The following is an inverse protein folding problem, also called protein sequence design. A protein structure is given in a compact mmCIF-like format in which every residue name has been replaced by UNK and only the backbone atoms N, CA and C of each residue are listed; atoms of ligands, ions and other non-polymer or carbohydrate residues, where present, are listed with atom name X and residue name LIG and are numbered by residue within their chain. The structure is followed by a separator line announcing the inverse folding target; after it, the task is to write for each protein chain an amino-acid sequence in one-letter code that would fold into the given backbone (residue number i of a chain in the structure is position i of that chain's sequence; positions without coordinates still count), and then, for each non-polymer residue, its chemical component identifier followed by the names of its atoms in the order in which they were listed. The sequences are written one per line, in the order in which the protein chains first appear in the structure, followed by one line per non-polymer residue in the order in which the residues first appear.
data_IF_523976981851
#
_entry.id   IF_523976981851
#
_cell.length_a   1.000
_cell.length_b   1.000
_cell.length_c   1.000
_cell.angle_alpha   90.00
_cell.angle_beta   90.00
_cell.angle_gamma   90.00
#
_symmetry.space_group_name_H-M   'P 1'
#
loop_
_entity.id
_entity.type
_entity.pdbx_description
1 polymer ?
#
# COMPACT_ATOMS: atom_id res chain seq x y z
N UNK A 1 19.15 -43.58 -42.48
CA UNK A 1 19.32 -42.81 -41.20
C UNK A 1 19.38 -41.12 -40.60
N UNK A 2 18.63 -40.63 -39.94
CA UNK A 2 18.55 -39.17 -39.67
C UNK A 2 19.76 -39.30 -38.87
N UNK A 3 21.13 -38.20 -39.02
CA UNK A 3 21.68 -37.70 -37.77
C UNK A 3 21.15 -37.31 -36.23
N UNK A 4 21.62 -37.72 -35.48
CA UNK A 4 20.55 -36.90 -33.91
C UNK A 4 21.10 -35.46 -33.90
N UNK A 5 20.11 -34.30 -33.30
CA UNK A 5 20.75 -32.99 -33.63
C UNK A 5 21.46 -32.95 -32.06
N UNK A 6 22.76 -32.52 -32.37
CA UNK A 6 23.66 -32.80 -31.64
C UNK A 6 23.58 -31.17 -30.92
N UNK A 7 23.13 -31.09 -30.18
CA UNK A 7 22.61 -30.00 -29.32
C UNK A 7 23.83 -29.12 -28.72
N UNK A 8 24.54 -27.91 -28.89
CA UNK A 8 25.57 -27.63 -28.32
C UNK A 8 25.82 -27.31 -27.22
N UNK A 9 26.62 -27.88 -26.08
CA UNK A 9 26.22 -27.74 -24.63
C UNK A 9 26.43 -25.89 -24.35
N UNK A 10 26.64 -25.07 -25.34
CA UNK A 10 26.55 -23.46 -24.60
C UNK A 10 24.57 -22.68 -25.04
N UNK A 11 23.79 -24.15 -25.58
CA UNK A 11 22.69 -24.26 -25.52
C UNK A 11 21.72 -24.30 -24.29
N UNK A 12 22.36 -25.21 -23.40
CA UNK A 12 22.31 -25.52 -22.27
C UNK A 12 21.71 -24.57 -21.50
N UNK A 13 22.79 -23.37 -21.30
CA UNK A 13 22.81 -22.32 -20.68
C UNK A 13 21.74 -21.04 -21.24
N UNK A 14 21.02 -21.04 -22.19
CA UNK A 14 20.00 -20.37 -22.97
C UNK A 14 18.58 -20.75 -22.58
N UNK A 15 18.35 -22.10 -22.46
CA UNK A 15 17.31 -22.61 -22.08
C UNK A 15 16.52 -22.20 -20.72
N UNK A 16 17.81 -22.00 -19.75
CA UNK A 16 16.99 -21.34 -17.77
C UNK A 16 16.68 -20.22 -18.78
N UNK A 17 17.46 -19.40 -19.52
CA UNK A 17 17.14 -18.27 -19.39
C UNK A 17 15.99 -17.77 -19.94
N UNK A 18 15.50 -18.65 -21.08
CA UNK A 18 13.96 -18.31 -21.62
C UNK A 18 12.73 -18.79 -20.91
N UNK A 19 12.98 -19.23 -19.58
CA UNK A 19 12.22 -20.20 -18.92
C UNK A 19 11.79 -19.50 -17.79
N UNK A 20 12.54 -18.73 -17.46
CA UNK A 20 12.83 -17.93 -15.92
C UNK A 20 11.24 -17.24 -16.02
N UNK A 21 11.51 -16.05 -16.99
CA UNK A 21 9.92 -15.23 -17.42
C UNK A 21 8.96 -15.83 -16.55
N UNK A 22 8.99 -16.78 -16.84
CA UNK A 22 7.03 -17.78 -17.10
C UNK A 22 6.96 -18.48 -15.42
N UNK A 23 7.71 -18.40 -14.65
CA UNK A 23 8.18 -18.43 -13.82
C UNK A 23 8.23 -17.28 -12.42
N UNK A 24 8.79 -16.18 -12.89
CA UNK A 24 8.69 -15.04 -11.85
C UNK A 24 7.57 -14.52 -11.49
N UNK A 25 6.55 -14.63 -12.45
CA UNK A 25 4.76 -14.44 -11.50
C UNK A 25 4.43 -14.95 -10.89
N UNK A 26 4.83 -16.39 -10.40
CA UNK A 26 4.77 -17.14 -9.68
C UNK A 26 5.44 -16.99 -8.08
N UNK A 27 6.70 -16.18 -8.21
CA UNK A 27 7.58 -16.08 -6.95
C UNK A 27 7.57 -14.74 -6.56
N UNK A 28 7.88 -14.83 -5.02
CA UNK A 28 7.46 -13.11 -4.21
C UNK A 28 6.24 -12.92 -4.36
N UNK A 29 5.17 -13.09 -4.98
CA UNK A 29 3.89 -12.44 -4.94
C UNK A 29 3.39 -11.46 -3.81
N UNK A 30 4.43 -12.05 -2.57
CA UNK A 30 4.38 -11.07 -1.47
C UNK A 30 2.86 -11.27 -0.87
N UNK A 31 2.11 -12.29 -0.74
CA UNK A 31 0.91 -12.10 -0.27
C UNK A 31 0.88 -13.50 0.28
N UNK A 32 0.11 -13.44 1.69
CA UNK A 32 -0.23 -14.69 2.49
C UNK A 32 -0.90 -15.38 1.56
N UNK A 33 -1.67 -16.50 1.45
CA UNK A 33 -2.46 -17.54 1.10
C UNK A 33 -3.72 -17.68 2.06
N UNK A 34 -4.49 -17.78 1.21
CA UNK A 34 -6.54 -18.08 2.02
C UNK A 34 -6.26 -18.75 3.11
N UNK A 35 -5.20 -20.01 3.05
CA UNK A 35 -5.52 -20.77 3.94
C UNK A 35 -4.26 -20.57 5.32
N UNK A 36 -3.18 -19.90 4.78
CA UNK A 36 -2.63 -19.39 5.86
C UNK A 36 -2.85 -18.28 6.86
N UNK A 37 -4.15 -17.47 5.65
CA UNK A 37 -5.25 -16.18 6.06
C UNK A 37 -5.64 -16.92 7.55
N UNK A 38 -6.71 -18.02 6.70
CA UNK A 38 -8.19 -18.49 7.33
C UNK A 38 -7.24 -18.94 9.18
N UNK A 39 -5.97 -19.83 8.63
CA UNK A 39 -5.15 -20.02 9.85
C UNK A 39 -4.97 -19.20 11.24
N UNK A 40 -4.11 -17.77 10.25
CA UNK A 40 -4.06 -17.04 11.63
C UNK A 40 -5.08 -15.92 11.41
N UNK A 41 -5.94 -15.62 11.17
CA UNK A 41 -7.12 -15.57 12.16
C UNK A 41 -8.08 -16.32 13.05
N UNK A 42 -8.25 -17.81 12.98
CA UNK A 42 -8.45 -18.86 13.57
C UNK A 42 -7.97 -18.65 14.98
N UNK A 43 -6.69 -18.69 15.04
CA UNK A 43 -5.24 -18.69 15.61
C UNK A 43 -5.43 -17.63 16.76
N UNK A 44 -5.80 -16.43 16.57
CA UNK A 44 -6.47 -15.78 17.25
C UNK A 44 -8.49 -15.51 17.88
N UNK A 45 -9.23 -15.97 17.26
CA UNK A 45 -10.19 -16.10 17.40
C UNK A 45 -10.78 -14.60 16.86
N UNK A 46 -10.54 -14.45 15.40
CA UNK A 46 -11.14 -13.37 15.04
C UNK A 46 -11.97 -14.16 13.98
N UNK A 47 -13.17 -13.19 13.47
CA UNK A 47 -13.79 -13.48 12.28
C UNK A 47 -12.92 -12.47 11.31
N UNK A 48 -12.98 -12.84 10.43
CA UNK A 48 -12.25 -11.98 9.01
C UNK A 48 -12.68 -12.80 7.61
N UNK A 49 -12.93 -11.86 6.54
CA UNK A 49 -13.43 -12.29 5.74
C UNK A 49 -12.20 -11.93 4.51
N UNK A 50 -12.61 -12.94 3.41
CA UNK A 50 -11.71 -12.42 2.09
C UNK A 50 -12.62 -12.09 0.92
N UNK A 51 -12.50 -10.96 0.78
CA UNK A 51 -13.68 -10.46 -0.04
C UNK A 51 -12.89 -9.82 -1.48
N UNK A 52 -13.57 -9.74 -2.42
CA UNK A 52 -13.31 -9.36 -3.50
C UNK A 52 -14.55 -8.20 -4.48
N UNK A 53 -14.10 -6.78 -4.50
CA UNK A 53 -15.17 -6.23 -5.26
C UNK A 53 -14.63 -5.81 -6.84
N UNK A 54 -15.76 -5.66 -7.47
CA UNK A 54 -15.72 -6.06 -9.03
C UNK A 54 -15.86 -4.12 -9.61
N UNK A 55 -15.05 -3.88 -10.18
CA UNK A 55 -15.12 -2.23 -10.65
C UNK A 55 -15.31 -2.13 -11.95
N UNK A 56 -16.20 -3.08 -13.05
CA UNK A 56 -16.09 -3.37 -14.87
C UNK A 56 -15.59 -4.76 -14.41
N UNK A 57 -14.60 -4.85 -14.99
CA UNK A 57 -13.60 -5.86 -15.89
C UNK A 57 -12.57 -5.81 -14.25
N UNK A 58 -11.92 -5.02 -13.47
CA UNK A 58 -11.51 -4.65 -12.51
C UNK A 58 -11.91 -5.60 -11.42
N UNK A 59 -11.13 -6.31 -10.87
CA UNK A 59 -11.46 -7.74 -9.46
C UNK A 59 -10.13 -6.77 -8.83
N UNK A 60 -10.77 -5.95 -7.35
CA UNK A 60 -9.93 -5.46 -6.31
C UNK A 60 -10.36 -6.41 -4.86
N UNK A 61 -9.19 -7.42 -4.11
CA UNK A 61 -9.27 -7.76 -3.18
C UNK A 61 -9.04 -7.15 -2.09
N UNK A 62 -9.68 -7.27 -0.91
CA UNK A 62 -9.58 -6.70 0.42
C UNK A 62 -9.90 -7.89 1.34
N UNK A 63 -8.99 -7.71 2.73
CA UNK A 63 -9.59 -8.61 3.39
C UNK A 63 -10.34 -7.30 4.99
N UNK A 64 -11.26 -7.93 5.76
CA UNK A 64 -12.25 -7.34 6.52
C UNK A 64 -12.46 -7.87 7.71
N UNK A 65 -12.56 -7.11 9.05
CA UNK A 65 -12.55 -7.70 10.01
C UNK A 65 -12.74 -7.02 10.86
N UNK A 66 -13.45 -7.27 12.27
CA UNK A 66 -14.19 -6.17 13.44
C UNK A 66 -15.50 -5.83 13.31
N UNK A 67 -15.76 -4.39 13.52
CA UNK A 67 -17.45 -4.28 13.44
C UNK A 67 -17.77 -3.89 12.32
N UNK A 68 -18.89 -4.57 11.88
CA UNK A 68 -19.07 -3.97 10.49
C UNK A 68 -19.88 -2.97 10.28
N UNK A 69 -20.59 -2.76 11.31
CA UNK A 69 -21.68 -1.39 11.34
C UNK A 69 -20.39 0.23 12.12
N UNK A 70 -19.40 -0.55 12.23
CA UNK A 70 -18.48 0.66 12.52
C UNK A 70 -18.05 1.71 11.75
N UNK A 71 -17.45 2.75 12.21
CA UNK A 71 -16.33 3.76 11.50
C UNK A 71 -15.30 2.45 10.64
N UNK A 72 -15.24 3.19 9.56
CA UNK A 72 -14.09 2.11 8.53
C UNK A 72 -13.00 3.14 8.61
N UNK A 73 -12.00 1.95 9.26
CA UNK A 73 -10.67 1.99 8.90
C UNK A 73 -10.01 1.42 7.76
N UNK A 74 -9.80 2.10 6.02
CA UNK A 74 -9.53 1.57 5.28
C UNK A 74 -7.97 1.53 5.31
N UNK A 75 -6.83 0.90 4.67
CA UNK A 75 -5.89 0.59 4.80
C UNK A 75 -5.16 0.19 4.08
N UNK A 76 -3.59 0.97 3.35
CA UNK A 76 -2.84 1.40 2.11
C UNK A 76 -1.61 1.01 2.52
N UNK A 77 -0.98 -0.62 2.12
CA UNK A 77 -0.09 -0.79 2.11
C UNK A 77 1.13 -0.38 1.26
N UNK A 78 2.47 -0.59 1.51
CA UNK A 78 3.45 0.00 0.70
C UNK A 78 4.18 -0.45 -0.36
N UNK A 79 5.26 -0.12 -0.65
CA UNK A 79 5.83 -1.00 -2.02
C UNK A 79 7.09 -1.37 -1.77
N UNK A 80 7.09 -2.95 -2.40
CA UNK A 80 5.60 -3.68 -2.38
C UNK A 80 5.11 -4.06 -1.01
N UNK A 81 3.83 -4.52 -1.09
CA UNK A 81 2.96 -5.50 -0.41
C UNK A 81 1.84 -5.95 -0.55
N UNK A 82 0.87 -6.36 0.76
CA UNK A 82 -0.25 -6.49 0.11
C UNK A 82 -1.14 -6.45 0.96
N UNK A 83 -2.39 -6.79 1.38
CA UNK A 83 -3.01 -6.90 2.70
C UNK A 83 -2.42 -7.02 3.91
N UNK A 84 -1.75 -8.17 4.18
CA UNK A 84 -1.14 -8.91 5.58
C UNK A 84 -0.04 -7.83 6.18
N UNK A 85 0.23 -7.04 5.26
CA UNK A 85 0.65 -5.73 5.80
C UNK A 85 0.51 -4.79 7.50
N UNK A 86 -0.88 -5.15 7.35
CA UNK A 86 -2.01 -4.65 8.31
C UNK A 86 -2.81 -6.18 9.20
N UNK A 87 -2.17 -7.59 8.63
CA UNK A 87 -2.60 -8.54 9.99
C UNK A 87 -2.89 -8.50 11.31
N UNK A 88 -1.64 -7.61 11.86
CA UNK A 88 -1.59 -7.24 13.22
C UNK A 88 -2.35 -6.48 13.98
N UNK A 89 -2.81 -5.28 12.76
CA UNK A 89 -4.27 -4.54 13.14
C UNK A 89 -5.70 -5.25 13.11
N UNK A 90 -5.73 -5.62 12.21
CA UNK A 90 -6.85 -6.70 11.87
C UNK A 90 -7.27 -7.74 13.02
N UNK A 91 -6.59 -7.78 13.84
CA UNK A 91 -6.52 -8.98 15.13
C UNK A 91 -6.53 -7.85 16.43
N UNK A 92 -5.81 -6.48 16.14
CA UNK A 92 -6.20 -5.64 17.64
C UNK A 92 -7.46 -5.51 18.22
N UNK A 93 -7.73 -6.81 19.68
CA UNK A 93 -8.80 -6.21 20.14
C UNK A 93 -9.81 -5.31 20.24
N UNK A 94 -8.63 -3.68 20.48
CA UNK A 94 -9.49 -2.41 21.00
C UNK A 94 -10.06 -1.50 19.53
N UNK A 95 -9.20 -2.27 18.16
CA UNK A 95 -9.76 -1.69 16.61
C UNK A 95 -10.98 -2.90 16.57
N UNK A 96 -11.41 -4.17 16.82
CA UNK A 96 -11.98 -4.74 16.24
C UNK A 96 -13.26 -4.35 17.04
N UNK A 97 -13.17 -3.72 18.06
CA UNK A 97 -14.68 -3.53 19.02
C UNK A 97 -15.35 -2.14 18.16
N UNK A 98 -14.47 -0.91 17.68
CA UNK A 98 -14.36 0.05 17.38
C UNK A 98 -14.72 0.29 16.02
N UNK A 99 -13.97 -0.34 15.23
CA UNK A 99 -13.88 -0.23 13.86
C UNK A 99 -13.98 -0.97 12.91
N UNK A 100 -14.91 -0.77 11.55
CA UNK A 100 -14.47 -1.66 11.13
C UNK A 100 -13.25 -1.67 9.89
N UNK A 101 -12.25 -3.05 10.00
CA UNK A 101 -11.16 -3.10 9.09
C UNK A 101 -11.26 -3.86 7.90
N UNK A 102 -10.63 -2.91 7.34
CA UNK A 102 -10.44 -3.35 5.93
C UNK A 102 -9.70 -2.81 5.32
N UNK A 103 -8.14 -4.02 5.01
CA UNK A 103 -6.75 -3.93 4.44
C UNK A 103 -6.90 -4.40 3.20
N UNK A 104 -6.74 -3.56 1.94
CA UNK A 104 -6.64 -3.37 0.43
C UNK A 104 -5.36 -4.60 -0.10
N UNK A 105 -5.40 -5.20 -1.20
CA UNK A 105 -4.45 -4.96 -1.76
C UNK A 105 -4.27 -3.81 -2.54
N UNK A 106 -3.33 -3.37 -2.36
CA UNK A 106 -3.66 -2.32 -4.07
C UNK A 106 -3.09 -3.08 -5.60
N UNK A 107 -3.84 -2.03 -6.30
CA UNK A 107 -3.26 -2.42 -8.18
C UNK A 107 -2.52 -2.96 -8.06
N UNK A 108 -2.54 -3.84 -8.72
CA UNK A 108 -0.84 -4.68 -8.71
C UNK A 108 -0.06 -5.43 -8.05
N UNK A 109 -1.16 -5.84 -6.87
CA UNK A 109 -0.30 -6.51 -5.92
C UNK A 109 -1.33 -7.56 -5.18
N UNK A 110 -0.95 -8.33 -4.35
CA UNK A 110 -1.63 -9.28 -3.75
C UNK A 110 -2.95 -10.33 -4.32
N UNK A 111 -4.24 -10.01 -4.60
CA UNK A 111 -5.21 -11.00 -5.12
C UNK A 111 -5.82 -9.84 -6.27
N UNK A 112 -4.95 -8.34 -5.93
CA UNK A 112 -5.90 -7.34 -6.97
C UNK A 112 -5.23 -7.22 -8.32
N UNK A 113 -5.72 -7.96 -9.63
CA UNK A 113 -5.27 -7.63 -10.54
C UNK A 113 -3.65 -7.87 -10.55
N UNK A 114 -3.03 -9.06 -10.02
CA UNK A 114 -1.89 -9.01 -10.22
C UNK A 114 -0.52 -8.25 -11.23
N UNK A 115 0.13 -7.94 -11.12
CA UNK A 115 0.72 -7.29 -12.34
C UNK A 115 0.75 -5.99 -13.34
N UNK A 116 -0.50 -5.72 -12.97
CA UNK A 116 -0.94 -4.52 -13.69
C UNK A 116 -0.85 -3.51 -12.74
N UNK A 117 0.61 -2.57 -12.72
CA UNK A 117 0.87 -1.64 -12.23
C UNK A 117 0.09 0.08 -12.88
N UNK A 118 -0.33 0.67 -11.94
CA UNK A 118 -0.49 1.50 -11.44
C UNK A 118 -0.24 2.94 -11.42
N UNK A 119 -0.08 4.08 -11.88
CA UNK A 119 0.49 5.88 -11.31
C UNK A 119 -0.14 5.88 -10.22
N UNK A 120 0.43 6.77 -9.18
CA UNK A 120 -0.73 7.51 -7.91
C UNK A 120 -1.91 7.82 -8.14
N UNK A 121 -1.94 8.81 -9.12
CA UNK A 121 -3.03 8.98 -9.54
C UNK A 121 -4.26 8.22 -10.02
N UNK A 122 -3.98 6.94 -10.83
CA UNK A 122 -5.00 6.18 -11.23
C UNK A 122 -5.42 5.21 -10.31
N UNK A 123 -3.96 4.91 -9.49
CA UNK A 123 -4.78 3.93 -8.45
C UNK A 123 -5.62 4.87 -6.98
N UNK A 124 -5.30 6.59 -6.92
CA UNK A 124 -6.34 6.81 -5.94
C UNK A 124 -7.43 7.10 -6.60
N UNK A 125 -7.91 7.11 -7.86
CA UNK A 125 -9.56 7.26 -8.48
C UNK A 125 -9.57 5.99 -8.31
N UNK A 126 -9.31 4.89 -8.81
CA UNK A 126 -9.73 3.70 -8.45
C UNK A 126 -10.10 3.67 -7.08
N UNK A 127 -9.51 3.20 -5.91
CA UNK A 127 -9.88 3.08 -4.74
C UNK A 127 -10.65 4.20 -3.67
N UNK A 128 -11.09 5.60 -4.51
CA UNK A 128 -12.14 5.69 -4.42
C UNK A 128 -13.31 5.25 -4.51
N UNK A 129 -13.53 5.02 -5.97
CA UNK A 129 -14.48 4.34 -6.30
C UNK A 129 -14.80 2.78 -5.01
N UNK A 130 -13.51 2.32 -4.96
CA UNK A 130 -13.72 1.15 -4.37
C UNK A 130 -14.28 1.46 -2.37
N UNK A 131 -13.59 2.49 -1.92
CA UNK A 131 -14.27 3.25 -1.31
C UNK A 131 -16.08 3.88 -1.08
N UNK A 132 -16.14 4.17 -1.96
CA UNK A 132 -17.73 4.77 -2.50
C UNK A 132 -18.81 3.58 -1.96
N UNK A 133 -18.25 2.24 -2.84
CA UNK A 133 -18.88 0.76 -2.88
C UNK A 133 -19.01 0.59 -1.47
N UNK A 134 -17.77 0.60 -0.44
CA UNK A 134 -17.92 0.45 0.58
C UNK A 134 -18.36 0.84 1.59
N UNK A 135 -18.66 2.06 1.56
CA UNK A 135 -19.42 2.86 2.69
C UNK A 135 -20.72 2.32 2.71
N UNK A 136 -20.70 2.46 4.47
CA UNK A 136 -21.75 2.21 5.29
C UNK A 136 -22.40 3.22 6.18
N UNK A 137 -21.65 4.36 5.89
CA UNK A 137 -22.56 5.41 6.53
C UNK A 137 -21.98 5.84 7.51
N UNK A 138 -20.91 5.18 8.15
CA UNK A 138 -20.58 5.83 9.77
C UNK A 138 -18.78 6.08 9.20
N UNK A 139 -18.32 6.69 7.72
CA UNK A 139 -17.10 7.75 6.61
C UNK A 139 -16.14 6.65 7.18
N UNK A 140 -15.14 7.33 6.72
CA UNK A 140 -13.87 6.76 7.03
C UNK A 140 -12.70 7.45 7.15
N UNK A 141 -11.18 6.79 8.22
CA UNK A 141 -10.12 7.04 8.09
C UNK A 141 -9.09 6.30 7.55
N UNK A 142 -8.60 7.01 6.86
CA UNK A 142 -7.82 6.22 5.41
C UNK A 142 -6.62 6.21 6.38
N UNK A 143 -5.30 5.08 6.26
CA UNK A 143 -4.76 5.11 6.89
C UNK A 143 -3.46 4.40 6.37
N UNK A 144 -2.02 4.84 5.56
CA UNK A 144 -1.38 4.57 4.77
C UNK A 144 -0.06 4.59 5.08
N UNK A 145 0.69 3.41 4.69
CA UNK A 145 2.26 2.89 4.74
C UNK A 145 3.11 3.24 3.59
N UNK A 146 4.17 4.43 3.88
CA UNK A 146 5.14 4.42 2.76
C UNK A 146 4.85 4.96 1.70
N UNK A 147 4.22 3.58 0.24
CA UNK A 147 4.07 4.24 -0.89
C UNK A 147 2.27 4.67 -0.70
N UNK A 148 1.56 3.64 0.56
CA UNK A 148 0.57 4.16 0.62
C UNK A 148 0.00 5.63 1.30
N UNK A 149 1.17 6.21 2.09
CA UNK A 149 0.63 7.77 2.72
C UNK A 149 0.54 8.53 1.09
N UNK A 150 1.15 8.75 0.40
CA UNK A 150 0.89 9.40 -0.61
C UNK A 150 -0.54 9.30 -1.12
N UNK A 151 -0.91 7.92 -0.94
CA UNK A 151 -2.21 7.27 -2.06
C UNK A 151 -2.98 7.71 -1.04
N UNK A 152 -3.03 7.76 0.12
CA UNK A 152 -3.71 8.40 1.22
C UNK A 152 -4.24 10.24 0.87
N UNK A 153 -3.23 10.62 0.81
CA UNK A 153 -3.51 11.95 0.44
C UNK A 153 -4.06 12.44 -0.66
N UNK A 154 -3.76 11.55 -1.60
CA UNK A 154 -4.14 11.98 -2.98
C UNK A 154 -5.85 10.96 -3.12
N UNK A 155 -6.15 10.46 -2.34
CA UNK A 155 -7.50 10.13 -2.20
C UNK A 155 -8.35 11.13 -1.20
N UNK A 156 -7.90 11.46 -0.25
CA UNK A 156 -8.26 12.15 0.59
C UNK A 156 -8.48 13.93 0.03
N UNK A 157 -7.70 14.14 -0.96
CA UNK A 157 -8.32 15.08 -2.01
C UNK A 157 -9.38 14.73 -3.04
N UNK A 158 -8.88 13.57 -3.61
CA UNK A 158 -9.80 13.64 -4.71
C UNK A 158 -11.48 13.61 -3.87
N UNK A 159 -11.92 12.93 -2.83
CA UNK A 159 -13.30 12.86 -2.19
C UNK A 159 -12.78 12.71 -1.21
N UNK A 160 -13.13 14.08 -0.58
CA UNK A 160 -13.06 15.05 0.10
C UNK A 160 -13.99 14.90 1.83
N UNK A 161 -15.42 14.72 1.07
CA UNK A 161 -16.24 14.51 1.75
C UNK A 161 -17.04 12.89 2.40
N UNK A 162 -15.67 12.09 1.90
CA UNK A 162 -16.00 10.52 1.76
C UNK A 162 -15.17 10.19 3.26
N UNK A 163 -14.12 11.05 3.10
CA UNK A 163 -12.72 10.58 4.28
C UNK A 163 -12.92 11.31 4.99
N UNK A 164 -12.84 11.16 6.42
CA UNK A 164 -13.16 12.19 7.89
C UNK A 164 -11.37 12.49 8.18
N UNK A 165 -11.08 11.33 8.23
CA UNK A 165 -9.26 11.66 8.97
C UNK A 165 -8.47 10.58 8.01
N UNK A 166 -6.94 11.12 7.85
CA UNK A 166 -5.70 10.53 7.28
C UNK A 166 -4.74 10.47 8.31
N UNK A 167 -4.36 9.20 8.29
CA UNK A 167 -3.09 8.59 8.99
C UNK A 167 -1.84 8.23 8.30
N UNK A 168 -1.08 9.04 8.14
CA UNK A 168 0.60 8.87 7.33
C UNK A 168 1.23 8.53 7.81
N UNK A 169 1.93 6.97 7.87
CA UNK A 169 2.60 6.19 8.35
C UNK A 169 3.71 6.10 7.56
N UNK A 170 5.02 6.64 7.84
CA UNK A 170 6.46 6.86 6.93
C UNK A 170 5.99 7.18 5.61
N UNK A 171 5.22 8.10 5.70
CA UNK A 171 4.72 8.49 3.74
C UNK A 171 5.66 8.94 3.21
N UNK A 172 5.98 8.75 1.99
CA UNK A 172 6.93 9.31 0.72
C UNK A 172 5.98 10.77 0.60
N UNK A 173 5.96 11.94 1.00
CA UNK A 173 5.39 12.72 0.00
C UNK A 173 6.01 14.04 -0.65
N UNK A 174 7.32 13.84 -0.14
CA UNK A 174 8.54 15.09 -0.57
C UNK A 174 9.10 14.99 -2.45
N UNK A 175 8.67 15.28 -3.71
CA UNK A 175 9.04 14.84 -4.69
C UNK A 175 10.85 14.97 -4.82
N UNK A 176 11.39 16.24 -3.85
CA UNK A 176 12.78 16.35 -3.57
C UNK A 176 13.36 15.30 -2.94
N UNK A 177 13.22 14.44 -1.97
CA UNK A 177 13.03 13.66 -0.74
C UNK A 177 13.75 12.53 -1.89
N UNK A 178 12.79 12.09 -3.10
CA UNK A 178 12.58 11.31 -3.98
C UNK A 178 13.60 11.02 -4.73
N UNK A 179 15.01 10.38 -4.95
CA UNK A 179 15.93 10.05 -5.75
C UNK A 179 15.84 8.92 -7.03
N UNK A 180 15.51 9.51 -7.95
CA UNK A 180 15.35 8.09 -9.35
C UNK A 180 16.87 7.20 -9.12
N UNK A 181 16.30 5.91 -8.87
CA UNK A 181 16.93 4.77 -8.90
C UNK A 181 17.21 4.61 -10.03
N UNK A 182 18.13 4.96 -11.24
CA UNK A 182 18.48 4.85 -12.56
C UNK A 182 18.71 3.21 -12.90
N UNK A 183 18.75 2.35 -11.49
CA UNK A 183 19.36 1.06 -11.84
C UNK A 183 17.66 0.29 -11.94
N UNK A 184 17.09 0.65 -11.97
CA UNK A 184 15.45 0.53 -12.48
C UNK A 184 15.22 0.59 -14.11
N UNK A 185 15.32 1.62 -14.60
CA UNK A 185 14.86 2.05 -16.09
C UNK A 185 15.41 0.80 -16.84
N UNK A 186 16.61 -0.25 -16.83
CA UNK A 186 16.50 -1.62 -17.48
C UNK A 186 15.34 -2.11 -17.48
N UNK A 187 15.08 -2.45 -16.08
CA UNK A 187 14.38 -3.54 -15.33
C UNK A 187 12.82 -2.98 -15.91
N UNK A 188 12.67 -1.83 -16.63
CA UNK A 188 11.12 -1.73 -16.70
C UNK A 188 11.06 -2.10 -18.35
N UNK A 189 11.69 -2.53 -19.18
CA UNK A 189 11.37 -2.64 -20.63
C UNK A 189 11.91 -4.23 -21.08
N UNK A 190 11.42 -4.67 -22.11
CA UNK A 190 11.23 -6.06 -22.55
C UNK A 190 12.63 -6.37 -23.13
N UNK A 191 13.37 -7.41 -22.52
CA UNK A 191 12.62 -8.42 -22.32
C UNK A 191 12.50 -8.66 -20.57
N UNK A 192 13.60 -7.57 -20.15
CA UNK A 192 14.27 -7.48 -19.05
C UNK A 192 13.62 -7.54 -17.45
N UNK A 193 12.51 -6.68 -17.83
CA UNK A 193 10.59 -6.53 -16.92
C UNK A 193 10.54 -7.74 -16.71
N UNK A 194 10.46 -9.13 -17.04
CA UNK A 194 10.26 -10.33 -16.88
C UNK A 194 10.88 -11.05 -16.29
N UNK A 195 12.08 -10.77 -16.06
CA UNK A 195 12.81 -11.35 -15.01
C UNK A 195 13.27 -10.56 -14.00
N UNK A 196 12.66 -9.56 -13.52
CA UNK A 196 11.77 -9.22 -12.06
C UNK A 196 10.67 -9.81 -11.33
N UNK A 197 10.73 -10.86 -10.55
CA UNK A 197 9.99 -11.82 -9.69
C UNK A 197 9.01 -10.99 -9.21
N UNK A 198 7.60 -11.30 -9.31
CA UNK A 198 6.37 -10.95 -8.54
C UNK A 198 5.85 -9.76 -8.17
N UNK A 199 5.75 -9.42 -6.64
CA UNK A 199 5.12 -7.80 -6.56
C UNK A 199 6.38 -7.18 -6.76
N UNK A 200 7.93 -7.13 -6.98
CA UNK A 200 8.83 -6.50 -7.29
C UNK A 200 9.11 -6.00 -8.33
N UNK A 201 8.13 -6.60 -9.46
CA UNK A 201 8.05 -5.95 -11.08
C UNK A 201 6.77 -4.90 -10.86
N UNK A 202 6.11 -5.08 -10.27
CA UNK A 202 4.81 -4.10 -9.99
C UNK A 202 5.52 -3.14 -9.20
N UNK A 203 6.21 -3.26 -7.97
CA UNK A 203 6.96 -2.53 -6.94
C UNK A 203 7.90 -1.14 -8.03
N UNK A 204 8.70 -1.79 -8.62
CA UNK A 204 9.80 -1.55 -9.68
C UNK A 204 9.04 -0.27 -10.55
N UNK A 205 7.77 -0.85 -11.22
CA UNK A 205 7.34 0.44 -12.31
C UNK A 205 6.58 1.34 -11.32
N UNK A 206 6.05 1.26 -10.40
CA UNK A 206 5.27 2.29 -9.30
C UNK A 206 6.62 3.09 -9.10
N UNK A 207 7.01 2.44 -8.45
CA UNK A 207 8.05 3.53 -7.74
C UNK A 207 9.35 4.65 -8.61
N UNK A 208 9.23 3.89 -10.00
CA UNK A 208 9.63 4.62 -10.58
C UNK A 208 9.32 6.00 -11.27
N UNK A 209 7.80 5.69 -11.16
CA UNK A 209 6.78 7.20 -11.52
C UNK A 209 6.76 7.78 -10.42
N UNK A 210 6.62 7.24 -9.38
CA UNK A 210 6.59 7.98 -7.81
C UNK A 210 6.89 9.52 -8.26
N UNK A 211 8.28 9.97 -8.49
CA UNK A 211 8.90 10.92 -8.04
C UNK A 211 8.12 12.28 -9.18
N UNK A 212 8.09 11.99 -10.02
CA UNK A 212 6.58 12.50 -11.05
C UNK A 212 5.21 12.48 -10.27
N UNK A 213 4.59 11.35 -9.77
CA UNK A 213 3.40 11.29 -9.52
C UNK A 213 3.35 12.63 -8.44
N UNK A 214 4.34 12.40 -7.43
CA UNK A 214 4.59 13.20 -6.47
C UNK A 214 4.65 14.89 -6.71
N UNK A 215 5.29 14.84 -8.20
CA UNK A 215 5.48 16.16 -8.61
C UNK A 215 4.05 17.12 -9.19
N UNK A 216 2.97 16.00 -9.55
CA UNK A 216 1.56 16.24 -10.04
C UNK A 216 0.78 16.36 -8.62
N UNK A 217 1.13 15.90 -7.97
CA UNK A 217 0.62 15.68 -6.16
C UNK A 217 0.96 17.39 -5.94
N UNK A 218 1.87 17.59 -5.35
CA UNK A 218 2.30 18.70 -4.94
C UNK A 218 1.77 19.94 -4.97
N UNK A 219 1.24 20.12 -6.26
CA UNK A 219 0.32 21.52 -5.90
C UNK A 219 -1.11 21.43 -5.66
N UNK A 220 -0.90 20.06 -5.26
CA UNK A 220 -3.27 19.77 -4.65
C UNK A 220 -2.78 19.19 -3.30
N UNK A 221 -1.48 19.72 -2.88
CA UNK A 221 -1.56 19.34 -1.33
C UNK A 221 -2.53 20.15 -0.54
N UNK A 222 -2.70 21.47 -0.78
CA UNK A 222 -3.08 22.52 0.21
C UNK A 222 -5.18 22.47 -0.14
N UNK A 223 -5.38 21.57 -0.61
CA UNK A 223 -6.63 21.73 -1.03
C UNK A 223 -6.81 20.36 -0.21
N UNK A 224 -6.26 19.66 0.74
CA UNK A 224 -6.04 18.75 1.78
C UNK A 224 -7.12 19.48 3.01
N UNK A 225 -7.47 18.92 3.65
CA UNK A 225 -9.44 19.15 4.23
C UNK A 225 -9.33 18.34 5.75
N UNK A 226 -9.10 17.56 5.06
CA UNK A 226 -9.11 16.45 6.70
C UNK A 226 -8.37 16.62 7.90
N UNK A 227 -8.67 15.98 9.09
CA UNK A 227 -8.02 15.74 10.32
C UNK A 227 -6.74 14.74 9.70
N UNK A 228 -5.51 15.54 10.12
CA UNK A 228 -4.28 14.48 9.33
C UNK A 228 -3.50 13.98 10.37
N UNK A 229 -3.03 13.33 10.79
CA UNK A 229 -1.96 12.18 11.91
C UNK A 229 -0.91 11.87 10.84
N UNK A 230 0.34 12.26 11.18
CA UNK A 230 1.57 12.30 10.53
C UNK A 230 2.15 11.18 11.43
N UNK A 231 2.70 10.24 11.04
CA UNK A 231 3.55 9.45 12.12
C UNK A 231 5.04 9.12 11.40
N UNK A 232 5.87 8.93 12.10
CA UNK A 232 7.52 8.82 11.40
C UNK A 232 9.25 8.92 11.88
N UNK A 233 9.39 7.45 11.53
CA UNK A 233 10.59 7.59 12.62
C UNK A 233 12.37 8.09 12.38
N UNK A 234 12.70 8.94 12.96
CA UNK A 234 13.99 9.69 13.00
C UNK A 234 15.09 8.98 12.10
N UNK A 235 15.04 8.07 12.50
CA UNK A 235 15.93 7.27 11.50
C UNK A 235 15.47 6.38 9.95
N UNK A 236 14.67 7.14 9.45
CA UNK A 236 14.21 6.33 8.66
C UNK A 236 15.07 6.54 7.34
N UNK A 237 15.80 5.37 6.36
CA UNK A 237 16.64 5.56 5.26
C UNK A 237 16.12 5.41 4.31
N UNK A 238 14.54 4.69 4.03
CA UNK A 238 14.09 4.72 2.91
C UNK A 238 12.88 5.61 2.38
N UNK A 239 12.76 6.54 3.74
CA UNK A 239 11.57 7.88 3.17
C UNK A 239 12.65 8.59 4.33
N UNK A 240 13.32 9.50 4.13
CA UNK A 240 13.69 10.47 4.79
C UNK A 240 12.64 11.41 6.01
N UNK A 241 12.85 11.73 6.88
CA UNK A 241 12.39 12.17 7.92
C UNK A 241 11.81 13.64 7.42
N UNK A 242 12.73 14.30 6.19
CA UNK A 242 12.34 15.36 5.99
C UNK A 242 10.78 15.64 5.37
N UNK A 243 10.27 14.54 5.25
CA UNK A 243 8.76 14.85 4.76
C UNK A 243 7.84 14.95 5.18
N UNK A 244 8.28 14.73 6.76
CA UNK A 244 7.49 15.66 7.64
C UNK A 244 7.39 16.87 7.69
N UNK A 245 8.52 17.53 7.60
CA UNK A 245 8.56 18.85 7.33
C UNK A 245 7.98 19.61 5.80
N UNK A 246 7.89 18.60 5.32
CA UNK A 246 7.40 18.68 4.13
C UNK A 246 6.24 18.76 3.87
N UNK A 247 5.36 17.61 4.54
CA UNK A 247 3.90 17.78 4.74
C UNK A 247 3.31 18.90 5.65
N UNK A 248 3.78 19.36 7.44
CA UNK A 248 3.18 20.54 7.57
C UNK A 248 3.27 22.09 7.30
N UNK A 249 4.30 21.68 6.11
CA UNK A 249 4.45 23.06 5.15
C UNK A 249 3.30 22.91 4.21
N UNK A 250 3.23 22.40 3.43
CA UNK A 250 2.02 21.58 2.10
C UNK A 250 0.52 21.71 2.76
N UNK A 251 0.32 21.19 3.84
CA UNK A 251 -0.64 20.42 4.41
C UNK A 251 -1.91 21.85 5.17
N UNK A 252 -1.56 23.29 4.40
CA UNK A 252 -2.18 24.17 4.81
C UNK A 252 -3.43 24.91 5.19
N UNK A 253 -4.12 23.88 4.42
CA UNK A 253 -5.91 23.58 4.55
C UNK A 253 -6.65 22.74 5.36
N UNK A 254 -5.44 21.80 6.30
CA UNK A 254 -5.78 20.65 6.76
C UNK A 254 -6.89 20.85 8.05
N UNK A 255 -7.96 20.39 8.06
CA UNK A 255 -8.96 20.90 9.49
C UNK A 255 -8.12 20.90 10.80
N UNK A 256 -7.41 20.13 11.26
CA UNK A 256 -6.05 19.77 11.96
C UNK A 256 -4.97 18.74 11.30
N UNK A 257 -3.59 19.52 11.89
CA UNK A 257 -2.66 17.94 11.78
C UNK A 257 -1.64 18.23 13.09
N UNK A 258 -1.58 16.89 13.56
CA UNK A 258 -0.58 15.90 14.11
C UNK A 258 0.61 15.40 13.94
N UNK A 259 1.80 15.77 14.67
CA UNK A 259 3.16 14.91 14.00
C UNK A 259 3.08 14.20 15.16
N UNK A 260 3.52 12.46 15.15
CA UNK A 260 4.16 12.09 16.09
C UNK A 260 5.57 11.33 15.38
N UNK A 261 6.05 11.67 16.43
CA UNK A 261 8.23 11.47 15.90
C UNK A 261 8.24 10.18 17.03
N UNK A 262 8.63 9.33 15.83
CA UNK A 262 9.33 8.29 16.94
C UNK A 262 10.72 8.67 16.65
N UNK A 263 11.33 9.02 17.82
CA UNK A 263 12.98 8.52 17.64
C UNK A 263 13.84 7.52 17.57
N UNK A 264 14.86 7.65 16.73
CA UNK A 264 15.58 6.64 16.32
C UNK A 264 14.81 5.21 15.89
N UNK A 265 13.72 5.28 15.01
CA UNK A 265 13.11 4.52 14.62
C UNK A 265 13.12 4.42 13.11
N UNK A 266 13.05 3.17 12.51
CA UNK A 266 13.41 3.37 11.51
C UNK A 266 12.51 3.22 10.00
N UNK A 267 12.11 2.94 8.78
CA UNK A 267 10.63 2.63 7.96
C UNK A 267 9.63 1.82 8.59
N UNK A 268 10.45 0.65 8.99
CA UNK A 268 9.24 -0.08 9.64
C UNK A 268 8.57 0.35 11.05
N UNK A 269 8.34 1.30 10.86
CA UNK A 269 7.46 1.82 12.31
C UNK A 269 6.09 1.01 12.46
N UNK A 270 5.48 0.66 11.15
CA UNK A 270 4.04 0.13 11.12
C UNK A 270 3.99 -1.00 11.87
N UNK A 271 4.99 -2.21 11.98
CA UNK A 271 5.64 -3.04 12.89
C UNK A 271 5.79 -3.05 13.86
N UNK A 272 7.20 -2.57 13.87
CA UNK A 272 7.92 -1.88 15.14
C UNK A 272 6.97 -1.65 16.02
N UNK A 273 6.02 -0.41 15.87
CA UNK A 273 5.65 0.15 16.73
C UNK A 273 3.50 0.22 16.73
N UNK A 274 3.03 -1.05 16.16
CA UNK A 274 2.26 -1.58 15.98
C UNK A 274 1.33 -1.00 17.17
N UNK A 275 1.57 -1.83 18.53
CA UNK A 275 1.01 -1.92 19.62
C UNK A 275 0.13 -0.44 20.05
N UNK A 276 1.67 0.84 19.92
CA UNK A 276 1.46 2.45 20.42
C UNK A 276 0.87 3.08 19.28
N UNK A 277 0.77 2.55 17.95
CA UNK A 277 0.03 3.15 16.78
C UNK A 277 -1.60 2.69 16.79
N UNK A 278 -1.88 0.79 16.99
CA UNK A 278 -3.04 1.09 17.20
C UNK A 278 -3.80 1.92 19.04
N UNK A 279 -3.04 2.30 19.94
CA UNK A 279 -3.66 2.99 20.98
C UNK A 279 -4.03 4.55 20.33
N UNK A 280 -3.26 5.02 19.63
CA UNK A 280 -3.10 6.33 19.45
C UNK A 280 -4.74 6.19 18.05
N UNK A 281 -4.77 5.18 17.38
CA UNK A 281 -6.13 5.74 16.86
C UNK A 281 -7.53 4.56 17.43
N UNK A 282 -7.17 4.38 18.60
CA UNK A 282 -8.20 4.38 19.20
C UNK A 282 -8.41 5.89 20.28
N UNK A 283 -7.25 6.72 20.59
CA UNK A 283 -7.73 7.72 21.02
C UNK A 283 -7.93 8.84 20.33
N UNK A 284 -7.25 8.83 19.00
CA UNK A 284 -7.27 10.25 17.85
C UNK A 284 -8.77 10.18 17.08
N UNK A 285 -8.91 8.66 16.93
CA UNK A 285 -10.41 8.54 15.65
C UNK A 285 -11.34 8.47 16.55
N UNK A 286 -11.54 8.53 18.13
CA UNK A 286 -12.69 8.83 18.71
C UNK A 286 -14.11 9.04 18.17
N UNK A 287 -14.54 7.56 17.03
CA UNK A 287 -15.93 8.13 16.74
C UNK A 287 -16.73 8.21 17.60
N UNK A 288 -17.52 9.16 17.35
CA UNK A 288 -18.86 9.70 18.27
C UNK A 288 -19.92 8.64 17.83
#
# INVERSE_FOLDING_TARGET
MKKPLRFKKRYLLIIPLLIIPFFTDSCMRMRMSHADAEAFFKQYEVEAYSKTIMLGDYALHYMESGNPAGHTLLMLHGSPGAWEAYANYMIDPQLLQKYRLIAVDRPGFGYTNFGDSMNLDQQAELLVQVARNLDNGEGFTLMGHSYGGPLTVAMGIKAPELFQNLVVVAGSLDPAAEKPELWRKPLLVFPLKYYVPGSLRTSNEELWMLKEDLKDLEPKLKNLKQTTYIIHGTADKLVPYSNVAFMEKNFSNARSLSTWTLQDKNHFILWEAQSAISDSLVLWLNPR
#
